data_IF_647649066565
#
_entry.id   IF_647649066565
#
_cell.length_a   1.000
_cell.length_b   1.000
_cell.length_c   1.000
_cell.angle_alpha   90.00
_cell.angle_beta   90.00
_cell.angle_gamma   90.00
#
_symmetry.space_group_name_H-M   'P 1'
#
loop_
_entity.id
_entity.type
_entity.pdbx_description
1 polymer ?
#
# COMPACT_ATOMS: atom_id res chain seq x y z
N UNK A 1 56.95 -11.98 -5.12
CA UNK A 1 55.89 -13.24 -3.79
C UNK A 1 55.50 -12.24 -2.94
N UNK A 2 56.18 -11.60 -1.81
CA UNK A 2 55.75 -10.84 -0.98
C UNK A 2 54.73 -9.15 -1.73
N UNK A 3 55.93 -8.50 -2.66
CA UNK A 3 54.51 -7.47 -3.38
C UNK A 3 53.65 -7.87 -4.63
N UNK A 4 53.44 -9.31 -4.40
CA UNK A 4 52.28 -9.89 -5.22
C UNK A 4 51.31 -9.86 -4.53
N UNK A 5 51.37 -10.29 -3.33
CA UNK A 5 50.48 -10.24 -2.17
C UNK A 5 49.86 -9.19 -2.01
N UNK A 6 50.75 -8.20 -1.54
CA UNK A 6 50.04 -6.77 -0.91
C UNK A 6 49.47 -6.25 -2.10
N UNK A 7 49.89 -6.40 -3.45
CA UNK A 7 49.04 -5.74 -4.49
C UNK A 7 47.23 -6.61 -5.14
N UNK A 8 47.73 -7.96 -5.06
CA UNK A 8 46.11 -8.29 -4.64
C UNK A 8 45.64 -8.45 -3.69
N UNK A 9 46.19 -7.93 -2.11
CA UNK A 9 45.10 -8.12 -1.33
C UNK A 9 44.48 -6.09 -1.05
N UNK A 10 45.33 -5.02 -2.26
CA UNK A 10 45.09 -3.97 -2.22
C UNK A 10 43.79 -3.85 -3.56
N UNK A 11 44.15 -5.08 -4.71
CA UNK A 11 42.90 -4.91 -5.27
C UNK A 11 42.03 -5.64 -5.14
N UNK A 12 42.03 -6.51 -3.95
CA UNK A 12 40.70 -7.23 -3.40
C UNK A 12 39.72 -6.02 -2.84
N UNK A 13 40.91 -5.20 -1.57
CA UNK A 13 40.07 -4.20 -0.98
C UNK A 13 39.35 -2.91 -1.70
N UNK A 14 40.45 -2.74 -2.98
CA UNK A 14 39.81 -1.35 -4.26
C UNK A 14 38.21 -2.27 -4.56
N UNK A 15 38.26 -3.52 -4.95
CA UNK A 15 37.24 -4.06 -5.79
C UNK A 15 35.99 -4.30 -4.89
N UNK A 16 36.15 -5.11 -3.28
CA UNK A 16 35.10 -4.43 -2.27
C UNK A 16 34.21 -2.99 -1.93
N UNK A 17 35.64 -2.68 -2.08
CA UNK A 17 34.91 -1.22 -2.01
C UNK A 17 34.20 -0.54 -3.07
N UNK A 18 34.49 -0.65 -4.37
CA UNK A 18 33.80 -0.73 -5.78
C UNK A 18 32.39 -1.05 -5.30
N UNK A 19 32.02 -2.59 -5.69
CA UNK A 19 31.44 -3.14 -5.20
C UNK A 19 30.50 -2.18 -3.77
N UNK A 20 30.89 -2.40 -2.83
CA UNK A 20 29.90 -1.64 -2.11
C UNK A 20 29.32 -0.14 -2.27
N UNK A 21 30.21 0.37 -2.78
CA UNK A 21 29.73 1.89 -3.26
C UNK A 21 28.71 1.73 -4.75
N UNK A 22 28.58 0.56 -5.11
CA UNK A 22 28.25 0.31 -6.43
C UNK A 22 26.99 -0.09 -6.09
N UNK A 23 26.27 -1.05 -4.88
CA UNK A 23 25.14 -1.44 -4.19
C UNK A 23 24.74 -0.31 -3.58
N UNK A 24 25.04 0.49 -2.44
CA UNK A 24 24.80 1.70 -1.93
C UNK A 24 24.46 2.34 -3.29
N UNK A 25 25.04 2.89 -4.36
CA UNK A 25 24.19 3.91 -5.15
C UNK A 25 22.98 3.04 -5.81
N UNK A 26 22.65 1.89 -5.94
CA UNK A 26 21.95 1.12 -6.48
C UNK A 26 20.51 0.91 -5.45
N UNK A 27 21.27 0.97 -4.27
CA UNK A 27 19.85 0.97 -3.09
C UNK A 27 19.15 2.79 -2.76
N UNK A 28 20.54 3.14 -3.19
CA UNK A 28 20.06 5.14 -2.90
C UNK A 28 18.96 4.85 -4.22
N UNK A 29 19.48 4.89 -5.52
CA UNK A 29 19.15 5.15 -6.24
C UNK A 29 17.75 4.19 -6.49
N UNK A 30 17.49 3.08 -6.42
CA UNK A 30 16.36 2.08 -6.04
C UNK A 30 15.41 2.60 -5.05
N UNK A 31 15.80 3.54 -4.06
CA UNK A 31 14.89 4.04 -2.92
C UNK A 31 14.82 5.04 -3.61
N UNK A 32 15.81 6.22 -4.42
CA UNK A 32 15.39 7.30 -5.02
C UNK A 32 14.31 7.36 -5.83
N UNK A 33 14.00 6.17 -6.73
CA UNK A 33 13.25 5.78 -7.97
C UNK A 33 11.71 5.62 -7.13
N UNK A 34 11.56 4.77 -5.79
CA UNK A 34 10.31 4.94 -5.39
C UNK A 34 10.31 6.04 -4.36
N UNK A 35 11.26 6.60 -3.91
CA UNK A 35 10.58 8.29 -3.31
C UNK A 35 10.47 9.38 -4.00
N UNK A 36 11.17 9.16 -5.22
CA UNK A 36 10.24 10.20 -5.74
C UNK A 36 8.74 10.37 -6.29
N UNK A 37 8.27 8.96 -6.34
CA UNK A 37 7.22 8.81 -6.39
C UNK A 37 6.11 9.40 -5.14
N UNK A 38 6.99 9.43 -4.15
CA UNK A 38 5.90 9.83 -3.19
C UNK A 38 6.25 11.27 -2.46
N UNK A 39 7.87 11.36 -2.68
CA UNK A 39 8.11 12.83 -2.49
C UNK A 39 8.31 14.07 -3.48
N UNK A 40 7.33 13.98 -4.54
CA UNK A 40 7.62 15.36 -5.27
C UNK A 40 6.54 15.72 -5.12
N UNK A 41 5.26 15.21 -4.61
CA UNK A 41 3.56 15.84 -4.90
C UNK A 41 3.10 15.88 -3.62
N UNK A 42 3.23 14.81 -3.22
CA UNK A 42 1.73 13.37 -2.41
C UNK A 42 1.68 13.84 -1.11
N UNK A 43 2.90 13.80 -0.12
CA UNK A 43 3.15 13.47 1.36
C UNK A 43 3.23 11.73 1.67
N UNK A 44 3.80 11.54 2.73
CA UNK A 44 4.20 10.26 2.95
C UNK A 44 2.72 9.71 3.99
N UNK A 45 2.62 8.69 4.06
CA UNK A 45 1.60 8.07 5.07
C UNK A 45 2.14 6.56 6.01
N UNK A 46 2.88 6.69 6.84
CA UNK A 46 2.87 5.58 7.58
C UNK A 46 1.29 5.11 8.15
N UNK A 47 1.22 3.63 8.12
CA UNK A 47 0.72 2.88 8.61
C UNK A 47 1.14 1.26 9.76
N UNK A 48 0.48 1.33 11.00
CA UNK A 48 1.82 0.50 11.27
C UNK A 48 0.54 -0.24 12.89
N UNK A 49 0.57 -1.76 12.82
CA UNK A 49 -0.40 -2.12 13.98
C UNK A 49 0.85 -3.06 14.71
N UNK A 50 0.76 -3.02 15.81
CA UNK A 50 2.09 -3.15 17.31
C UNK A 50 1.05 -3.88 18.01
N UNK A 51 1.48 -5.42 18.42
CA UNK A 51 0.30 -6.15 19.36
C UNK A 51 1.02 -5.96 20.43
N UNK A 52 -0.19 -5.89 21.49
CA UNK A 52 0.10 -5.35 23.08
C UNK A 52 0.14 -7.18 23.15
N UNK A 53 0.81 -6.99 24.81
CA UNK A 53 0.94 -8.40 25.51
C UNK A 53 -0.40 -9.14 26.08
N UNK A 54 -1.25 -8.21 26.19
CA UNK A 54 -3.13 -8.47 26.05
C UNK A 54 -3.48 -9.46 24.79
N UNK A 55 -2.85 -9.41 23.94
CA UNK A 55 -3.34 -9.89 22.32
C UNK A 55 -4.36 -9.07 21.65
N UNK A 56 -3.99 -7.52 22.12
CA UNK A 56 -5.06 -6.82 21.13
C UNK A 56 -3.67 -6.17 20.10
N UNK A 57 -4.22 -5.15 19.49
CA UNK A 57 -3.99 -4.69 18.51
C UNK A 57 -3.50 -2.96 18.35
N UNK A 58 -2.42 -2.24 18.27
CA UNK A 58 -2.75 -1.23 18.80
C UNK A 58 -2.07 -0.32 17.11
N UNK A 59 -3.45 0.29 16.49
CA UNK A 59 -2.92 0.46 14.99
C UNK A 59 -2.48 1.82 15.00
N UNK A 60 -1.81 2.35 14.64
CA UNK A 60 -1.01 4.02 14.12
C UNK A 60 -1.25 4.18 12.66
N UNK A 61 -1.92 5.27 12.53
CA UNK A 61 -1.54 5.82 11.15
C UNK A 61 -1.36 7.59 11.15
N UNK A 62 -0.16 8.24 10.57
CA UNK A 62 0.63 8.90 10.39
C UNK A 62 0.39 9.78 8.93
N UNK A 63 0.73 10.92 9.21
CA UNK A 63 0.85 11.56 7.67
C UNK A 63 2.38 12.06 7.68
N UNK A 64 2.95 12.27 6.68
CA UNK A 64 4.24 13.38 7.14
C UNK A 64 4.40 14.18 5.23
N UNK A 65 5.71 14.59 5.14
CA UNK A 65 5.63 15.81 4.47
C UNK A 65 4.75 16.61 3.86
N UNK A 66 4.65 17.44 2.80
CA UNK A 66 4.13 18.61 2.84
C UNK A 66 2.21 18.27 1.82
N UNK A 67 2.01 17.07 2.27
CA UNK A 67 0.58 16.83 1.35
C UNK A 67 -0.36 17.07 2.97
N UNK A 68 -1.75 17.65 2.22
CA UNK A 68 -2.69 17.69 2.89
C UNK A 68 -3.54 16.58 2.74
N UNK A 69 -4.30 15.90 3.39
CA UNK A 69 -5.35 14.41 3.21
C UNK A 69 -6.59 14.61 3.75
N UNK A 70 -7.34 14.18 3.12
CA UNK A 70 -8.54 14.97 3.15
C UNK A 70 -9.64 13.49 3.44
N UNK A 71 -10.51 13.34 4.52
CA UNK A 71 -11.45 12.55 4.90
C UNK A 71 -11.16 11.44 4.99
N UNK A 72 -9.92 11.08 6.22
CA UNK A 72 -9.21 10.04 6.61
C UNK A 72 -10.05 9.54 7.50
N UNK A 73 -10.30 8.00 7.11
CA UNK A 73 -11.50 7.36 7.76
C UNK A 73 -10.24 6.23 7.96
N UNK A 74 -10.08 5.27 9.42
CA UNK A 74 -10.12 4.24 9.73
C UNK A 74 -11.13 3.20 9.72
N UNK A 75 -11.39 1.32 9.11
CA UNK A 75 -12.43 0.87 9.55
C UNK A 75 -11.86 -0.68 9.59
N UNK A 76 -12.33 -1.26 10.37
CA UNK A 76 -12.56 -2.42 10.45
C UNK A 76 -13.24 -3.24 9.85
N UNK A 77 -12.61 -4.61 8.90
CA UNK A 77 -13.39 -5.44 7.94
C UNK A 77 -13.40 -6.55 8.20
N UNK A 78 -14.27 -7.52 8.41
CA UNK A 78 -14.23 -9.09 9.11
C UNK A 78 -14.65 -9.84 10.00
N UNK A 79 -14.44 -8.94 10.98
CA UNK A 79 -15.29 -8.89 12.25
C UNK A 79 -16.76 -9.17 11.99
N UNK A 80 -17.31 -9.57 12.62
CA UNK A 80 -18.63 -8.97 13.23
C UNK A 80 -18.92 -7.75 13.48
N UNK A 81 -19.64 -7.32 12.93
CA UNK A 81 -19.98 -5.50 13.09
C UNK A 81 -20.04 -5.18 14.63
N UNK A 82 -19.20 -4.33 15.16
CA UNK A 82 -19.38 -3.83 16.18
C UNK A 82 -19.22 -4.06 17.62
N UNK A 83 -17.94 -4.28 18.05
CA UNK A 83 -17.56 -3.97 19.85
C UNK A 83 -16.41 -3.04 19.93
N UNK A 84 -15.89 -2.17 18.86
CA UNK A 84 -15.19 -1.48 19.17
C UNK A 84 -15.58 -0.14 18.02
N UNK A 85 -15.26 1.13 18.79
CA UNK A 85 -16.00 2.52 18.72
C UNK A 85 -14.92 2.67 17.61
N UNK A 86 -15.21 2.52 16.32
CA UNK A 86 -14.08 3.37 15.50
C UNK A 86 -13.85 5.25 15.51
N UNK A 87 -12.41 5.05 15.22
CA UNK A 87 -12.22 6.37 15.06
C UNK A 87 -12.73 7.39 14.61
N UNK A 88 -13.42 8.61 14.90
CA UNK A 88 -13.49 9.89 14.16
C UNK A 88 -13.27 9.97 13.01
N UNK A 89 -13.97 10.14 11.68
CA UNK A 89 -13.17 10.56 10.46
C UNK A 89 -12.60 12.03 10.94
N UNK A 90 -11.63 12.03 10.70
CA UNK A 90 -10.77 13.60 10.44
C UNK A 90 -10.71 13.81 9.02
N UNK A 91 -11.34 15.07 8.94
CA UNK A 91 -12.18 15.95 7.39
C UNK A 91 -10.53 16.24 7.09
N UNK A 92 -9.44 16.64 7.94
CA UNK A 92 -7.87 17.00 7.09
C UNK A 92 -7.07 16.42 7.93
N UNK A 93 -5.87 16.28 7.73
CA UNK A 93 -4.59 15.26 7.97
C UNK A 93 -3.49 15.88 7.75
N UNK A 94 -2.44 16.62 8.15
CA UNK A 94 -1.20 17.09 7.95
C UNK A 94 -0.03 16.36 8.73
N UNK A 95 1.00 17.03 8.33
CA UNK A 95 2.29 16.03 8.79
C UNK A 95 2.51 16.69 10.60
N UNK A 96 1.80 17.66 10.33
CA UNK A 96 1.56 18.37 11.96
C UNK A 96 0.82 17.58 13.04
N UNK A 97 -0.11 17.12 12.12
CA UNK A 97 -1.31 16.71 13.03
C UNK A 97 -0.92 15.37 14.18
N UNK A 98 -1.37 15.07 15.04
CA UNK A 98 -1.51 13.69 15.99
C UNK A 98 -1.71 12.46 15.30
N UNK A 99 -0.96 11.79 15.68
CA UNK A 99 -1.46 10.19 15.06
C UNK A 99 -2.69 9.64 15.24
N UNK A 100 -3.14 8.58 14.03
CA UNK A 100 -4.76 8.46 14.23
C UNK A 100 -4.02 7.02 14.98
N UNK A 101 -4.69 7.19 16.35
CA UNK A 101 -4.41 5.73 17.14
C UNK A 101 -5.56 5.12 17.03
N UNK A 102 -5.94 3.88 17.67
CA UNK A 102 -7.00 2.78 17.59
C UNK A 102 -6.60 1.70 17.85
N UNK A 103 -6.99 1.34 19.29
CA UNK A 103 -6.57 0.08 20.40
C UNK A 103 -7.81 -0.97 19.66
N UNK A 104 -7.52 -2.35 19.22
CA UNK A 104 -8.24 -3.41 18.42
C UNK A 104 -8.26 -4.61 19.83
N UNK A 105 -9.35 -4.81 20.46
CA UNK A 105 -9.16 -5.98 21.43
C UNK A 105 -8.74 -7.46 20.08
N UNK A 106 -7.78 -8.29 21.17
CA UNK A 106 -7.34 -9.62 20.51
C UNK A 106 -8.38 -10.51 19.59
N UNK A 107 -9.79 -10.33 19.86
CA UNK A 107 -10.36 -10.85 18.89
C UNK A 107 -10.92 -10.26 17.33
N UNK A 108 -9.79 -9.33 17.37
CA UNK A 108 -9.79 -8.69 16.07
C UNK A 108 -8.61 -9.42 15.32
N UNK A 109 -7.77 -10.56 15.72
CA UNK A 109 -6.82 -10.61 14.81
C UNK A 109 -7.01 -11.24 13.54
N UNK A 110 -8.10 -12.02 13.06
CA UNK A 110 -7.98 -12.10 11.91
C UNK A 110 -9.07 -11.03 11.13
N UNK A 111 -9.52 -9.97 11.04
CA UNK A 111 -9.66 -9.02 11.11
C UNK A 111 -8.51 -7.62 10.21
N UNK A 112 -9.34 -6.92 8.92
CA UNK A 112 -8.95 -6.38 8.28
C UNK A 112 -8.56 -4.62 8.72
N UNK A 113 -7.98 -4.00 8.88
CA UNK A 113 -7.67 -2.22 9.20
C UNK A 113 -7.06 -1.56 7.84
N UNK A 114 -8.77 -1.10 7.29
CA UNK A 114 -8.45 -0.11 6.38
C UNK A 114 -8.12 1.24 6.37
N UNK A 115 -7.52 2.01 5.95
CA UNK A 115 -7.77 3.27 6.54
C UNK A 115 -7.49 4.18 4.81
N UNK A 116 -8.61 5.11 4.77
CA UNK A 116 -9.27 5.37 3.49
C UNK A 116 -8.76 7.25 3.84
N UNK A 117 -7.96 7.53 2.48
CA UNK A 117 -8.24 9.24 2.43
C UNK A 117 -8.51 9.49 0.95
N UNK A 118 -8.76 11.11 0.77
CA UNK A 118 -8.79 11.69 -0.54
C UNK A 118 -7.03 12.76 -0.84
N UNK A 119 -6.98 12.40 -1.98
CA UNK A 119 -5.74 13.90 -2.06
C UNK A 119 -6.35 14.48 -3.12
N UNK A 120 -5.84 15.75 -3.35
CA UNK A 120 -5.81 16.30 -4.63
C UNK A 120 -4.76 16.63 -5.65
N UNK A 121 -4.72 15.64 -6.75
CA UNK A 121 -4.15 15.36 -7.54
C UNK A 121 -4.34 16.32 -8.63
N UNK A 122 -3.44 17.18 -9.25
CA UNK A 122 -3.36 17.64 -10.22
C UNK A 122 -5.03 18.56 -10.32
N UNK A 123 -5.63 18.19 -11.51
CA UNK A 123 -6.90 18.79 -11.69
C UNK A 123 -8.17 17.96 -10.96
N UNK A 124 -8.11 16.78 -10.42
CA UNK A 124 -8.84 16.17 -9.93
C UNK A 124 -8.67 15.29 -8.66
N UNK A 125 -9.59 14.36 -8.13
CA UNK A 125 -9.81 13.86 -6.45
C UNK A 125 -9.16 12.31 -6.63
N UNK A 126 -8.50 12.05 -6.13
CA UNK A 126 -8.23 10.36 -5.64
C UNK A 126 -8.25 10.06 -4.54
N UNK A 127 -8.74 9.10 -4.36
CA UNK A 127 -9.08 8.51 -2.94
C UNK A 127 -8.40 7.43 -3.27
N UNK A 128 -7.37 7.34 -2.15
CA UNK A 128 -6.47 6.36 -1.59
C UNK A 128 -6.76 5.39 -0.71
N UNK A 129 -6.50 4.21 -0.90
CA UNK A 129 -6.39 3.36 0.54
C UNK A 129 -5.24 2.52 0.69
N UNK A 130 -5.16 2.17 1.92
CA UNK A 130 -4.16 0.96 2.54
C UNK A 130 -5.29 -0.09 3.71
N UNK A 131 -4.52 -1.22 3.34
CA UNK A 131 -5.24 -2.16 4.23
C UNK A 131 -4.39 -3.08 4.92
N UNK A 132 -4.37 -3.52 6.08
CA UNK A 132 -3.42 -4.21 6.60
C UNK A 132 -4.35 -5.15 7.28
N UNK A 133 -3.73 -6.57 7.08
CA UNK A 133 -4.34 -7.66 8.20
C UNK A 133 -3.48 -8.43 9.57
N UNK A 134 -4.38 -7.88 10.40
CA UNK A 134 -3.31 -8.13 11.59
C UNK A 134 -2.64 -9.28 11.91
N UNK A 135 -3.54 -10.11 11.95
CA UNK A 135 -2.96 -12.19 11.72
C UNK A 135 -1.33 -11.91 10.86
N UNK A 136 -1.63 -11.54 9.82
CA UNK A 136 -0.37 -11.84 9.13
C UNK A 136 0.77 -10.70 8.83
N UNK A 137 0.69 -9.40 9.43
CA UNK A 137 1.36 -8.28 9.26
C UNK A 137 1.43 -7.98 8.21
N UNK A 138 0.44 -7.80 7.07
CA UNK A 138 0.39 -7.36 5.64
C UNK A 138 -0.39 -6.46 5.26
N UNK A 139 0.23 -5.31 4.41
CA UNK A 139 0.17 -4.60 3.85
C UNK A 139 -0.05 -4.58 2.88
N UNK A 140 -1.43 -3.83 2.47
CA UNK A 140 -1.91 -3.85 0.87
C UNK A 140 -2.20 -2.70 0.48
N UNK A 141 -2.08 -2.03 -0.91
CA UNK A 141 -2.30 -0.63 -1.53
C UNK A 141 -3.36 -0.91 -2.41
N UNK A 142 -4.57 0.24 -2.32
CA UNK A 142 -5.41 0.19 -3.39
C UNK A 142 -4.82 1.05 -4.70
N UNK A 143 -4.62 0.05 -5.58
CA UNK A 143 -4.65 0.87 -6.99
C UNK A 143 -5.40 0.80 -7.87
N UNK A 144 -5.80 2.25 -8.47
CA UNK A 144 -6.79 2.61 -9.39
C UNK A 144 -6.46 2.08 -10.62
N UNK A 145 -6.95 1.84 -11.94
CA UNK A 145 -7.00 1.70 -12.85
C UNK A 145 -6.72 2.50 -14.06
N UNK A 146 -6.23 3.10 -14.47
CA UNK A 146 -5.91 4.19 -15.68
C UNK A 146 -7.38 4.29 -16.47
N UNK A 147 -7.56 5.33 -16.57
CA UNK A 147 -8.84 5.86 -17.37
C UNK A 147 -9.00 4.67 -18.79
N UNK A 148 -8.25 4.37 -19.70
CA UNK A 148 -7.96 3.52 -20.88
C UNK A 148 -8.16 1.91 -20.52
N UNK A 149 -7.73 1.99 -19.00
CA UNK A 149 -8.02 0.06 -18.49
C UNK A 149 -9.22 -0.12 -18.07
N UNK A 150 -9.26 0.96 -17.42
CA UNK A 150 -11.08 0.69 -17.17
C UNK A 150 -12.11 1.15 -17.96
N UNK A 151 -11.90 1.43 -19.19
CA UNK A 151 -12.51 1.30 -20.45
C UNK A 151 -12.62 0.49 -20.83
N UNK A 152 -11.37 -0.37 -21.55
CA UNK A 152 -11.12 -1.68 -22.42
C UNK A 152 -11.91 -2.50 -21.04
N UNK A 153 -11.32 -2.70 -19.53
CA UNK A 153 -12.59 -3.66 -19.15
C UNK A 153 -13.95 -3.54 -19.01
N UNK A 154 -14.56 -2.57 -18.97
CA UNK A 154 -15.52 -1.97 -19.33
C UNK A 154 -16.14 -2.86 -20.73
N UNK A 155 -15.68 -2.87 -21.76
CA UNK A 155 -16.10 -3.15 -23.01
C UNK A 155 -15.85 -4.82 -23.12
N UNK A 156 -14.65 -5.05 -22.20
CA UNK A 156 -14.52 -6.78 -22.42
C UNK A 156 -15.88 -7.22 -21.58
N UNK A 157 -16.09 -6.68 -20.20
CA UNK A 157 -17.20 -7.24 -19.44
C UNK A 157 -18.91 -6.96 -20.50
N UNK A 158 -18.99 -6.16 -20.98
CA UNK A 158 -20.39 -5.84 -22.09
C UNK A 158 -19.66 -7.10 -22.38
N UNK A 159 -18.86 -7.21 -23.49
CA UNK A 159 -18.95 -8.00 -24.41
C UNK A 159 -18.91 -9.74 -24.06
N UNK A 160 -18.67 -9.80 -22.88
CA UNK A 160 -18.62 -11.26 -22.35
C UNK A 160 -20.21 -11.52 -21.35
N UNK A 161 -20.74 -10.48 -21.18
CA UNK A 161 -22.14 -10.45 -20.24
C UNK A 161 -23.09 -10.66 -22.04
N UNK A 162 -22.88 -10.51 -22.98
CA UNK A 162 -23.46 -10.65 -24.41
C UNK A 162 -23.18 -11.51 -25.09
N UNK A 163 -22.77 -12.25 -24.46
CA UNK A 163 -22.37 -13.82 -25.18
C UNK A 163 -21.42 -13.74 -26.24
N UNK A 164 -20.54 -12.43 -26.25
CA UNK A 164 -20.09 -12.02 -28.34
C UNK A 164 -18.81 -12.59 -27.54
N UNK A 165 -18.04 -13.34 -26.56
CA UNK A 165 -17.32 -13.61 -26.22
C UNK A 165 -17.17 -15.67 -25.64
N UNK A 166 -17.14 -16.70 -26.50
CA UNK A 166 -17.32 -17.60 -26.22
C UNK A 166 -16.45 -18.17 -24.65
N UNK A 167 -16.57 -19.06 -23.35
CA UNK A 167 -15.96 -19.26 -22.40
C UNK A 167 -15.60 -17.99 -21.73
N UNK A 168 -15.99 -17.11 -21.74
CA UNK A 168 -15.33 -15.73 -20.88
C UNK A 168 -16.23 -15.41 -19.71
N UNK A 169 -16.47 -16.49 -18.46
CA UNK A 169 -17.56 -16.48 -18.03
C UNK A 169 -16.69 -15.61 -16.39
N UNK A 170 -15.24 -15.78 -16.68
CA UNK A 170 -14.78 -15.03 -15.63
C UNK A 170 -14.30 -13.24 -16.44
N UNK A 171 -14.72 -12.90 -17.47
CA UNK A 171 -14.78 -11.37 -17.57
C UNK A 171 -16.28 -10.77 -17.36
N UNK A 172 -17.00 -11.82 -17.48
CA UNK A 172 -18.33 -11.29 -16.56
C UNK A 172 -18.19 -10.42 -15.39
N UNK A 173 -17.03 -10.73 -14.68
CA UNK A 173 -16.96 -9.95 -12.87
C UNK A 173 -15.61 -9.47 -12.63
N UNK A 174 -15.06 -9.24 -14.16
CA UNK A 174 -14.25 -7.81 -14.03
C UNK A 174 -14.54 -6.97 -13.27
N UNK A 175 -13.39 -6.51 -11.93
CA UNK A 175 -13.09 -5.62 -11.78
C UNK A 175 -12.73 -4.55 -12.45
N UNK A 176 -13.66 -3.34 -12.11
CA UNK A 176 -13.58 -2.34 -13.27
C UNK A 176 -12.82 -0.69 -12.62
N UNK A 177 -12.23 -0.56 -11.33
CA UNK A 177 -11.89 0.35 -10.73
C UNK A 177 -10.77 0.47 -10.17
N UNK A 178 -10.62 -0.69 -9.73
CA UNK A 178 -8.95 -1.26 -9.31
C UNK A 178 -8.58 -2.31 -8.63
N UNK A 179 -7.27 -2.38 -7.80
CA UNK A 179 -7.00 -3.89 -7.57
C UNK A 179 -6.19 -3.31 -6.20
N UNK A 180 -6.36 -4.55 -5.03
CA UNK A 180 -5.40 -4.51 -4.03
C UNK A 180 -3.79 -5.34 -4.65
N UNK A 181 -3.14 -4.24 -4.16
CA UNK A 181 -1.68 -4.59 -3.96
C UNK A 181 -0.86 -5.02 -3.06
N UNK A 182 -0.02 -5.95 -2.82
CA UNK A 182 0.78 -5.98 -1.37
C UNK A 182 1.83 -4.93 -1.70
N UNK A 183 2.47 -4.34 -0.54
CA UNK A 183 3.50 -3.32 -1.02
C UNK A 183 5.11 -3.70 -1.29
N UNK A 184 5.00 -4.96 -0.36
CA UNK A 184 6.36 -6.14 0.00
C UNK A 184 6.33 -6.70 -1.06
N UNK A 185 5.49 -6.97 -2.21
CA UNK A 185 5.68 -7.96 -2.88
C UNK A 185 4.87 -7.89 -4.46
N UNK A 186 5.64 -7.63 -5.49
CA UNK A 186 5.26 -7.81 -6.85
C UNK A 186 4.86 -8.85 -8.20
N UNK A 187 4.76 -10.05 -6.42
CA UNK A 187 4.31 -11.51 -7.59
C UNK A 187 2.63 -10.97 -7.89
N UNK A 188 2.31 -11.75 -9.07
CA UNK A 188 0.84 -11.52 -9.44
C UNK A 188 -0.25 -12.78 -8.12
N UNK A 189 0.43 -13.32 -7.33
CA UNK A 189 0.05 -14.70 -6.39
C UNK A 189 -0.51 -13.80 -5.41
N UNK A 190 0.10 -12.31 -4.60
CA UNK A 190 -0.30 -12.02 -3.73
C UNK A 190 -1.61 -10.78 -4.39
N UNK A 191 -2.33 -11.39 -4.82
CA UNK A 191 -3.14 -10.57 -5.30
C UNK A 191 -5.05 -10.30 -4.43
N UNK A 192 -4.83 -11.46 -3.64
CA UNK A 192 -6.13 -11.63 -2.66
C UNK A 192 -6.25 -10.27 -1.16
N UNK A 193 -6.07 -9.25 -1.46
CA UNK A 193 -6.56 -8.01 -0.43
C UNK A 193 -7.62 -8.47 -0.29
N UNK A 194 -8.47 -7.26 0.84
CA UNK A 194 -9.57 -7.70 1.71
C UNK A 194 -10.74 -8.05 0.51
N UNK A 195 -11.08 -9.40 0.75
CA UNK A 195 -11.98 -9.75 0.25
C UNK A 195 -13.07 -9.06 -1.04
N UNK A 196 -12.34 -8.53 -1.79
CA UNK A 196 -13.08 -8.10 -3.05
C UNK A 196 -13.62 -6.79 -2.97
N UNK A 197 -13.31 -6.46 -1.68
CA UNK A 197 -14.33 -4.88 -1.32
C UNK A 197 -13.31 -3.69 -1.47
N UNK A 198 -14.06 -2.62 -3.16
CA UNK A 198 -13.36 -1.79 -3.31
C UNK A 198 -13.21 -0.63 -2.08
N UNK A 199 -12.38 0.45 -2.14
CA UNK A 199 -12.38 1.10 -0.85
C UNK A 199 -13.89 2.12 -1.29
N UNK A 200 -14.57 2.71 -0.11
CA UNK A 200 -15.80 3.19 -0.26
C UNK A 200 -15.43 4.58 -1.09
N UNK A 201 -16.76 4.55 -2.35
CA UNK A 201 -16.64 5.78 -3.32
C UNK A 201 -17.20 6.65 -2.31
N UNK A 202 -16.19 7.82 -1.90
CA UNK A 202 -16.65 9.46 -1.31
C UNK A 202 -17.94 9.77 -2.26
#
# INVERSE_FOLDING_TARGET
MRVDLIWSVVAVTIATFTVLLAVRHLVALGSEWVFHRYVAVGGLVAFSADALADGGHRIRFEVGGPGIFHNVTLQLLGSPESVVAQPEVRHTMTAGDPALEWTLPATAERAWVMVTWVRPYLQGVESEALARVLSADRLYEWRWYSETYRYLRTVARFAARRGWVPGATSLRELRLYGRWRRTSSNSAADLLGPAATPPPIG
#
